data_IF_955050815860
#
_entry.id   IF_955050815860
#
_cell.length_a   1.000
_cell.length_b   1.000
_cell.length_c   1.000
_cell.angle_alpha   90.00
_cell.angle_beta   90.00
_cell.angle_gamma   90.00
#
_symmetry.space_group_name_H-M   'P 1'
#
loop_
_entity.id
_entity.type
_entity.pdbx_description
1 polymer ?
#
# COMPACT_ATOMS: atom_id res chain seq x y z
N UNK A 1 -14.91 9.86 35.95
CA UNK A 1 -13.94 9.09 35.10
C UNK A 1 -13.18 10.03 34.01
N UNK A 2 -12.80 11.32 34.44
CA UNK A 2 -11.86 12.74 33.71
C UNK A 2 -10.75 13.05 34.20
N UNK A 3 -10.28 12.80 34.87
CA UNK A 3 -8.80 13.41 35.58
C UNK A 3 -8.19 12.41 35.62
N UNK A 4 -7.87 11.24 35.07
CA UNK A 4 -6.50 10.44 35.25
C UNK A 4 -5.20 10.48 33.91
N UNK A 5 -5.75 11.50 32.92
CA UNK A 5 -4.84 12.12 32.28
C UNK A 5 -3.79 13.03 32.78
N UNK A 6 -4.26 13.56 33.55
CA UNK A 6 -4.00 14.63 34.03
C UNK A 6 -2.84 14.05 34.82
N UNK A 7 -2.88 13.58 35.77
CA UNK A 7 -2.33 12.96 36.84
C UNK A 7 -1.20 12.06 36.86
N UNK A 8 -1.42 10.95 35.17
CA UNK A 8 -0.16 10.62 34.49
C UNK A 8 0.58 11.51 33.68
N UNK A 9 -0.12 12.51 33.43
CA UNK A 9 1.37 13.71 32.81
C UNK A 9 1.88 14.43 33.92
N UNK A 10 1.45 14.36 34.81
CA UNK A 10 2.08 15.76 35.68
C UNK A 10 3.52 14.37 36.66
N UNK A 11 3.15 12.89 37.02
CA UNK A 11 3.63 12.16 37.61
C UNK A 11 4.68 11.78 36.83
N UNK A 12 4.31 11.56 35.25
CA UNK A 12 5.98 11.33 34.41
C UNK A 12 6.32 12.55 34.52
N UNK A 13 6.55 13.78 34.54
CA UNK A 13 7.28 15.11 34.70
C UNK A 13 7.28 14.69 35.75
N UNK A 14 7.35 14.34 36.77
CA UNK A 14 8.44 14.23 38.51
C UNK A 14 9.06 13.17 38.42
N UNK A 15 8.98 12.18 37.56
CA UNK A 15 10.06 10.72 37.57
C UNK A 15 11.01 11.14 36.52
N UNK A 16 11.19 11.93 35.52
CA UNK A 16 11.73 12.25 34.80
C UNK A 16 11.94 11.17 33.74
N UNK A 17 10.78 10.30 33.36
CA UNK A 17 10.86 9.32 33.09
C UNK A 17 10.50 9.81 31.57
N UNK A 18 10.89 9.91 30.29
CA UNK A 18 10.47 10.28 29.21
C UNK A 18 9.73 9.04 28.06
N UNK A 19 8.50 8.97 28.21
CA UNK A 19 7.33 8.07 27.64
C UNK A 19 7.00 8.55 26.71
N UNK A 20 7.61 9.86 26.14
CA UNK A 20 7.53 10.88 24.67
C UNK A 20 7.38 9.70 23.64
N UNK A 21 8.69 9.03 23.33
CA UNK A 21 9.27 8.15 22.52
C UNK A 21 8.56 6.75 22.34
N UNK A 22 8.06 5.92 23.64
CA UNK A 22 7.30 5.19 24.01
C UNK A 22 5.89 5.41 23.42
N UNK A 23 5.18 6.33 24.01
CA UNK A 23 3.75 6.68 23.46
C UNK A 23 3.75 7.16 21.73
N UNK A 24 4.54 7.36 21.09
CA UNK A 24 4.96 8.04 19.39
C UNK A 24 4.38 7.10 18.98
N UNK A 25 6.03 5.69 19.85
CA UNK A 25 6.15 4.18 18.69
C UNK A 25 4.51 3.53 18.87
N UNK A 26 4.05 3.57 19.80
CA UNK A 26 2.84 2.97 20.28
C UNK A 26 1.41 3.47 19.40
N UNK A 27 1.76 4.98 18.93
CA UNK A 27 0.84 5.49 18.58
C UNK A 27 0.98 4.95 16.79
N UNK A 28 2.02 4.95 16.42
CA UNK A 28 2.67 4.66 15.31
C UNK A 28 2.42 3.25 14.79
N UNK A 29 2.45 2.28 15.68
CA UNK A 29 2.09 1.33 15.85
C UNK A 29 0.53 0.81 15.40
N UNK A 30 0.01 1.51 16.28
CA UNK A 30 -1.93 1.74 16.52
C UNK A 30 -2.42 1.69 14.84
N UNK A 31 -1.75 2.89 14.48
CA UNK A 31 -2.14 3.74 13.07
C UNK A 31 -1.44 3.03 11.87
N UNK A 32 -0.48 2.29 11.92
CA UNK A 32 -0.22 1.28 10.94
C UNK A 32 -1.16 -0.11 11.02
N UNK A 33 -1.30 -0.34 12.60
CA UNK A 33 -2.03 -1.71 12.73
C UNK A 33 -3.73 -1.45 11.79
N UNK A 34 -3.84 -0.11 12.32
CA UNK A 34 -5.60 0.33 11.39
C UNK A 34 -5.38 0.59 10.36
N UNK A 35 -4.50 0.65 9.76
CA UNK A 35 -4.15 1.03 7.64
C UNK A 35 -3.90 -0.88 7.37
N UNK A 36 -3.17 -1.50 8.07
CA UNK A 36 -3.06 -2.85 7.51
C UNK A 36 -4.40 -3.43 7.29
N UNK A 37 -5.43 -3.42 8.52
CA UNK A 37 -6.69 -3.87 8.60
C UNK A 37 -7.67 -3.47 7.46
N UNK A 38 -7.60 -2.74 7.44
CA UNK A 38 -8.15 -1.86 6.37
C UNK A 38 -7.92 -1.83 4.91
N UNK A 39 -6.76 -2.36 4.36
CA UNK A 39 -6.11 -3.06 2.96
C UNK A 39 -6.34 -4.41 3.23
N UNK A 40 -5.81 -5.18 4.63
CA UNK A 40 -6.22 -6.65 4.87
C UNK A 40 -7.76 -6.68 4.25
N UNK A 41 -8.73 -6.04 4.29
CA UNK A 41 -10.52 -5.92 4.03
C UNK A 41 -10.44 -6.03 2.14
N UNK A 42 -9.56 -4.90 1.91
CA UNK A 42 -9.42 -4.43 0.71
C UNK A 42 -8.79 -5.77 -0.23
N UNK A 43 -7.60 -6.17 0.53
CA UNK A 43 -6.62 -7.56 -0.39
C UNK A 43 -8.03 -8.94 -0.99
N UNK A 44 -8.49 -8.39 0.54
CA UNK A 44 -9.86 -10.20 0.68
C UNK A 44 -10.72 -9.39 -0.51
N UNK A 45 -11.29 -8.17 -0.91
CA UNK A 45 -12.14 -7.74 -1.65
C UNK A 45 -11.46 -8.10 -3.16
N UNK A 46 -10.44 -8.02 -3.05
CA UNK A 46 -9.98 -8.26 -4.96
C UNK A 46 -9.39 -9.89 -4.63
N UNK A 47 -9.32 -10.20 -4.23
CA UNK A 47 -9.06 -11.90 -4.26
C UNK A 47 -10.39 -12.61 -4.31
N UNK A 48 -11.54 -12.35 -3.84
CA UNK A 48 -13.08 -12.23 -4.42
C UNK A 48 -13.26 -12.27 -5.50
N UNK A 49 -12.48 -11.04 -6.23
CA UNK A 49 -13.30 -10.64 -7.21
C UNK A 49 -12.72 -11.59 -8.45
N UNK A 50 -11.05 -11.10 -8.23
CA UNK A 50 -10.12 -11.99 -8.94
C UNK A 50 -10.78 -13.78 -9.22
N UNK A 51 -11.03 -14.10 -8.07
CA UNK A 51 -11.71 -15.34 -7.99
C UNK A 51 -13.19 -15.68 -8.82
N UNK A 52 -14.04 -14.36 -8.51
CA UNK A 52 -14.92 -14.71 -9.52
C UNK A 52 -14.75 -14.29 -10.59
N UNK A 53 -14.16 -13.30 -11.27
CA UNK A 53 -13.73 -13.08 -13.02
C UNK A 53 -13.14 -14.83 -13.68
N UNK A 54 -11.97 -15.31 -12.62
CA UNK A 54 -11.23 -16.25 -13.22
C UNK A 54 -12.76 -17.73 -13.14
N UNK A 55 -13.98 -17.63 -12.39
CA UNK A 55 -15.03 -18.32 -12.66
C UNK A 55 -15.57 -17.88 -13.67
N UNK A 56 -16.20 -17.16 -14.21
CA UNK A 56 -16.63 -16.74 -15.31
C UNK A 56 -15.45 -16.87 -16.63
N UNK A 57 -14.47 -17.06 -16.90
CA UNK A 57 -13.79 -17.12 -18.04
C UNK A 57 -13.92 -18.68 -17.71
N UNK A 58 -13.83 -19.30 -16.80
CA UNK A 58 -14.36 -20.70 -16.83
C UNK A 58 -15.34 -20.88 -17.58
N UNK A 59 -16.74 -20.46 -17.11
CA UNK A 59 -17.27 -21.21 -17.53
C UNK A 59 -18.19 -20.40 -18.67
N UNK A 60 -17.31 -19.48 -19.04
CA UNK A 60 -17.70 -18.85 -20.68
C UNK A 60 -16.85 -19.90 -21.56
N UNK A 61 -15.70 -19.90 -20.94
CA UNK A 61 -15.51 -21.60 -22.20
C UNK A 61 -16.16 -22.54 -22.00
N UNK A 62 -16.20 -23.35 -21.10
CA UNK A 62 -17.08 -24.07 -20.81
C UNK A 62 -18.72 -24.18 -21.75
N UNK A 63 -19.30 -23.17 -21.61
CA UNK A 63 -20.07 -23.11 -22.47
C UNK A 63 -20.25 -23.20 -23.71
N UNK A 64 -19.13 -22.79 -24.39
CA UNK A 64 -18.68 -22.38 -25.69
C UNK A 64 -18.02 -23.39 -26.11
N UNK A 65 -17.23 -24.87 -25.43
CA UNK A 65 -17.22 -25.67 -25.79
C UNK A 65 -18.53 -27.03 -25.70
N UNK A 66 -19.37 -27.04 -25.19
CA UNK A 66 -20.27 -27.08 -25.23
C UNK A 66 -21.28 -26.98 -26.27
N UNK A 67 -21.24 -25.91 -26.90
CA UNK A 67 -22.37 -25.00 -27.77
C UNK A 67 -21.24 -25.56 -29.29
N UNK A 68 -20.07 -26.09 -29.25
CA UNK A 68 -19.08 -26.53 -30.12
C UNK A 68 -19.70 -28.11 -30.31
N UNK A 69 -19.57 -29.28 -29.11
CA UNK A 69 -19.72 -30.64 -29.21
C UNK A 69 -21.18 -30.75 -29.58
N UNK A 70 -22.43 -29.86 -29.21
CA UNK A 70 -23.35 -30.34 -29.67
C UNK A 70 -23.43 -29.97 -31.73
N UNK A 71 -22.84 -28.85 -31.95
CA UNK A 71 -22.54 -28.41 -33.42
C UNK A 71 -22.58 -29.85 -33.98
N UNK A 72 -21.57 -30.62 -33.78
CA UNK A 72 -20.49 -32.13 -33.93
C UNK A 72 -21.96 -32.96 -34.15
N UNK A 73 -22.46 -32.96 -32.85
CA UNK A 73 -23.56 -34.24 -32.69
C UNK A 73 -24.69 -33.95 -34.05
N UNK A 74 -25.26 -33.02 -34.13
CA UNK A 74 -25.79 -32.76 -35.13
C UNK A 74 -25.66 -32.90 -36.78
N UNK A 75 -24.49 -32.68 -36.85
CA UNK A 75 -23.80 -32.61 -37.94
C UNK A 75 -23.21 -33.85 -38.94
N UNK A 76 -22.66 -34.60 -37.82
CA UNK A 76 -22.74 -36.23 -38.02
C UNK A 76 -24.14 -37.42 -38.44
N UNK A 77 -25.16 -36.72 -37.69
CA UNK A 77 -26.61 -37.01 -38.00
C UNK A 77 -26.99 -37.25 -39.47
N UNK A 78 -26.55 -36.13 -40.19
CA UNK A 78 -26.80 -35.97 -41.24
C UNK A 78 -26.13 -36.16 -42.60
N UNK A 79 -24.38 -36.37 -42.30
CA UNK A 79 -23.21 -36.73 -43.53
C UNK A 79 -22.79 -38.38 -43.05
N UNK A 80 -22.79 -38.84 -43.32
CA UNK A 80 -22.29 -40.23 -43.67
C UNK A 80 -21.64 -40.72 -44.12
N UNK A 81 -20.72 -39.35 -44.84
CA UNK A 81 -19.71 -39.86 -45.64
C UNK A 81 -18.58 -38.65 -45.69
N UNK A 82 -17.61 -38.92 -45.37
CA UNK A 82 -16.39 -37.88 -44.97
C UNK A 82 -15.50 -37.45 -43.36
N UNK A 83 -15.30 -38.59 -42.94
CA UNK A 83 -14.40 -39.17 -42.05
C UNK A 83 -13.55 -38.30 -41.26
N UNK A 84 -12.77 -37.38 -42.39
CA UNK A 84 -11.64 -37.23 -41.78
C UNK A 84 -11.37 -35.95 -41.50
N UNK A 85 -12.10 -34.72 -42.50
CA UNK A 85 -11.59 -33.38 -42.51
C UNK A 85 -12.55 -33.02 -41.10
N UNK A 86 -13.75 -33.56 -40.27
CA UNK A 86 -14.31 -32.86 -39.84
C UNK A 86 -13.99 -32.75 -38.31
N UNK A 87 -13.47 -34.45 -37.67
CA UNK A 87 -12.57 -34.22 -36.89
C UNK A 87 -11.55 -33.65 -36.17
N UNK A 88 -10.55 -32.74 -37.48
CA UNK A 88 -10.13 -32.24 -37.32
C UNK A 88 -10.02 -30.76 -37.20
N UNK A 89 -11.20 -29.96 -38.08
CA UNK A 89 -11.52 -29.16 -37.52
C UNK A 89 -12.31 -28.53 -36.45
N UNK A 90 -12.88 -29.40 -35.98
CA UNK A 90 -13.48 -29.49 -34.20
C UNK A 90 -12.66 -29.52 -33.39
N UNK A 91 -11.36 -30.41 -33.55
CA UNK A 91 -10.20 -30.62 -32.52
C UNK A 91 -9.52 -29.03 -32.76
N UNK A 92 -9.01 -28.24 -33.65
CA UNK A 92 -8.80 -27.16 -34.36
C UNK A 92 -9.66 -25.82 -33.32
N UNK A 93 -10.83 -25.85 -33.66
CA UNK A 93 -11.72 -24.91 -32.49
C UNK A 93 -12.06 -24.89 -31.15
N UNK A 94 -12.08 -26.59 -30.70
CA UNK A 94 -12.01 -26.68 -29.39
C UNK A 94 -10.19 -26.16 -28.88
N UNK A 95 -9.15 -26.21 -29.05
CA UNK A 95 -7.99 -25.79 -29.03
C UNK A 95 -8.27 -24.32 -29.10
N UNK A 96 -8.22 -23.46 -30.00
CA UNK A 96 -8.54 -22.47 -29.89
C UNK A 96 -9.30 -21.96 -29.11
N UNK A 97 -10.50 -22.02 -28.75
CA UNK A 97 -11.11 -22.02 -27.35
C UNK A 97 -10.34 -22.14 -26.22
N UNK A 98 -10.21 -23.03 -26.02
CA UNK A 98 -8.97 -23.44 -24.67
C UNK A 98 -7.60 -22.41 -24.33
N UNK A 99 -7.19 -22.32 -25.56
CA UNK A 99 -5.80 -20.88 -26.09
C UNK A 99 -6.37 -19.95 -25.50
N UNK A 100 -7.41 -18.94 -26.12
CA UNK A 100 -7.80 -18.23 -26.08
C UNK A 100 -8.52 -17.66 -24.21
N UNK A 101 -8.92 -19.27 -23.15
CA UNK A 101 -9.06 -18.81 -22.09
C UNK A 101 -7.91 -18.71 -21.64
N UNK A 102 -6.68 -19.45 -22.09
CA UNK A 102 -5.71 -19.40 -20.95
C UNK A 102 -4.87 -17.78 -21.27
N UNK A 103 -4.88 -17.59 -22.55
CA UNK A 103 -4.57 -16.32 -22.42
C UNK A 103 -5.14 -15.30 -22.04
N UNK A 104 -6.29 -15.30 -21.64
CA UNK A 104 -7.20 -14.38 -21.33
C UNK A 104 -7.00 -14.14 -19.43
N UNK A 105 -7.19 -15.34 -18.87
CA UNK A 105 -6.81 -16.03 -17.67
C UNK A 105 -5.42 -15.31 -17.35
N UNK A 106 -4.51 -15.92 -18.09
CA UNK A 106 -3.17 -15.10 -17.75
C UNK A 106 -3.01 -13.84 -17.61
N UNK A 107 -3.02 -13.15 -18.60
CA UNK A 107 -3.72 -11.74 -18.73
C UNK A 107 -4.16 -11.21 -17.47
N UNK A 108 -5.12 -11.54 -17.15
CA UNK A 108 -5.84 -11.11 -15.70
C UNK A 108 -5.24 -11.19 -14.53
N UNK A 109 -4.81 -12.48 -14.41
CA UNK A 109 -3.78 -13.15 -13.40
C UNK A 109 -2.87 -11.74 -13.32
N UNK A 110 -2.11 -11.55 -14.74
CA UNK A 110 -1.28 -10.63 -14.53
C UNK A 110 -1.49 -9.03 -13.56
N UNK A 111 -2.93 -8.72 -14.50
CA UNK A 111 -3.42 -7.12 -14.13
C UNK A 111 -3.15 -7.41 -12.77
N UNK A 112 -4.07 -8.34 -11.63
CA UNK A 112 -3.78 -8.48 -10.55
C UNK A 112 -2.78 -8.70 -9.47
N UNK A 113 -2.24 -8.97 -10.64
CA UNK A 113 -0.46 -8.92 -10.01
C UNK A 113 0.22 -8.09 -9.89
N UNK A 114 0.30 -7.28 -10.99
CA UNK A 114 0.80 -5.82 -10.62
C UNK A 114 0.22 -4.46 -9.83
N UNK A 115 -1.03 -5.19 -9.85
CA UNK A 115 -2.21 -4.28 -8.39
C UNK A 115 -1.50 -4.62 -7.26
N UNK A 116 -1.27 -6.07 -6.99
CA UNK A 116 -0.18 -6.28 -5.90
C UNK A 116 0.53 -5.86 -4.97
N UNK A 117 1.41 -6.02 -6.18
CA UNK A 117 3.26 -5.59 -5.76
C UNK A 117 3.45 -3.80 -6.00
N UNK A 118 2.24 -3.43 -6.11
CA UNK A 118 2.16 -1.54 -6.09
C UNK A 118 1.34 -1.89 -4.64
N UNK A 119 0.67 -2.59 -3.94
CA UNK A 119 -0.06 -2.30 -2.23
C UNK A 119 1.00 -2.68 -1.27
N UNK A 120 2.28 -3.90 -1.45
CA UNK A 120 3.06 -4.40 -0.78
C UNK A 120 4.12 -3.13 -0.52
N UNK A 121 4.26 -2.00 -1.33
CA UNK A 121 5.59 -1.44 -1.17
C UNK A 121 4.79 -0.03 -0.15
N UNK A 122 3.72 -0.22 0.60
CA UNK A 122 3.00 1.17 1.02
C UNK A 122 3.82 1.34 2.26
N UNK A 123 4.96 1.32 2.51
CA UNK A 123 5.65 1.92 3.50
C UNK A 123 6.25 3.45 3.50
N UNK A 124 6.00 4.27 4.29
CA UNK A 124 6.28 5.73 4.53
C UNK A 124 8.08 5.24 5.02
N UNK A 125 9.01 5.54 3.89
CA UNK A 125 10.20 6.06 4.58
C UNK A 125 10.93 7.05 5.16
N UNK A 126 11.87 6.10 6.10
CA UNK A 126 12.09 6.91 7.44
C UNK A 126 13.20 8.26 7.29
N UNK A 127 12.96 8.95 6.11
CA UNK A 127 14.02 10.04 5.73
C UNK A 127 13.11 10.83 5.18
N UNK A 128 11.75 10.88 4.96
CA UNK A 128 10.51 11.65 4.82
C UNK A 128 10.28 11.76 6.41
N UNK A 129 10.61 11.23 7.76
CA UNK A 129 9.98 11.17 8.38
C UNK A 129 11.10 12.30 9.87
N UNK A 130 10.66 13.21 10.23
CA UNK A 130 11.02 13.91 11.48
C UNK A 130 12.12 12.73 12.62
N UNK A 131 13.03 13.53 13.03
CA UNK A 131 14.15 13.20 14.04
C UNK A 131 13.39 12.81 15.56
N UNK A 132 12.28 13.32 15.53
CA UNK A 132 11.68 13.90 17.01
C UNK A 132 10.31 12.97 17.11
N UNK A 133 9.22 13.41 16.35
CA UNK A 133 8.06 12.87 16.48
C UNK A 133 8.11 11.64 14.91
N UNK A 134 9.26 11.35 14.48
CA UNK A 134 9.27 10.28 13.91
C UNK A 134 7.60 10.34 12.86
N UNK A 135 7.02 11.05 12.69
CA UNK A 135 6.04 11.37 11.77
C UNK A 135 6.43 12.00 10.34
N UNK A 136 5.83 11.80 9.46
CA UNK A 136 5.73 12.81 8.23
C UNK A 136 6.22 14.13 8.31
N UNK A 137 7.33 14.62 7.93
CA UNK A 137 7.63 16.19 7.84
C UNK A 137 5.82 17.11 6.80
N UNK A 138 5.46 17.72 7.92
CA UNK A 138 5.07 18.50 7.32
C UNK A 138 5.65 20.02 6.85
N UNK A 139 6.49 20.86 7.99
CA UNK A 139 7.21 22.00 7.42
C UNK A 139 8.79 21.85 7.88
N UNK A 140 9.31 20.96 6.82
CA UNK A 140 10.94 20.21 7.19
C UNK A 140 11.48 21.73 7.34
N UNK A 141 12.49 21.90 8.46
CA UNK A 141 13.53 22.63 8.79
C UNK A 141 14.89 22.01 8.77
N UNK A 142 15.81 22.57 8.35
CA UNK A 142 17.00 21.87 8.41
C UNK A 142 17.89 22.80 9.02
N UNK A 143 18.97 21.82 10.35
CA UNK A 143 20.14 22.49 10.97
C UNK A 143 21.23 22.75 10.29
N UNK A 144 21.94 23.30 10.96
CA UNK A 144 23.89 23.46 10.07
C UNK A 144 24.15 22.34 10.28
N UNK A 145 24.05 21.15 11.20
CA UNK A 145 24.25 20.04 11.31
C UNK A 145 24.04 19.23 10.27
N UNK A 146 22.81 19.45 8.96
CA UNK A 146 22.67 19.18 8.10
C UNK A 146 21.68 17.86 8.22
N UNK A 147 21.08 18.28 9.58
CA UNK A 147 19.56 17.36 9.91
C UNK A 147 18.52 17.99 9.92
N UNK A 148 17.12 17.30 9.10
CA UNK A 148 16.18 18.23 8.81
C UNK A 148 15.28 17.45 10.34
N UNK A 149 13.91 18.25 10.81
CA UNK A 149 13.38 18.21 11.81
C UNK A 149 11.79 18.59 11.08
N UNK A 150 10.60 18.30 12.26
CA UNK A 150 9.39 19.27 12.30
C UNK A 150 9.85 20.47 12.86
N UNK A 151 9.30 21.89 11.94
CA UNK A 151 9.77 23.15 13.18
C UNK A 151 8.86 22.86 14.29
N UNK A 152 7.87 22.26 14.41
CA UNK A 152 7.23 22.38 15.84
C UNK A 152 7.80 21.54 16.79
N UNK A 153 8.34 20.83 16.40
CA UNK A 153 9.68 19.74 16.90
C UNK A 153 10.43 20.37 17.68
N UNK A 154 11.12 20.62 16.53
CA UNK A 154 12.53 21.21 17.17
C UNK A 154 12.56 22.55 17.74
N UNK A 155 11.91 23.08 17.54
CA UNK A 155 11.35 24.23 18.48
C UNK A 155 11.02 23.76 19.78
N UNK A 156 9.84 23.52 20.04
CA UNK A 156 9.66 22.64 21.30
C UNK A 156 10.79 22.25 22.16
N UNK A 157 11.65 21.26 21.22
CA UNK A 157 13.07 20.45 21.87
C UNK A 157 13.99 21.77 22.15
N UNK A 158 14.31 23.10 21.43
CA UNK A 158 15.32 24.37 21.81
C UNK A 158 14.76 25.20 22.83
N UNK A 159 13.22 25.44 23.31
CA UNK A 159 12.33 25.67 24.55
C UNK A 159 12.69 25.11 25.66
N UNK A 160 11.88 23.63 25.47
CA UNK A 160 11.96 22.40 26.67
C UNK A 160 13.12 22.31 27.45
N UNK A 161 13.91 21.78 26.44
CA UNK A 161 15.18 20.79 26.06
C UNK A 161 16.08 21.38 26.14
N UNK A 162 16.74 22.70 26.01
CA UNK A 162 17.55 22.95 25.55
C UNK A 162 18.51 23.53 24.19
N UNK A 163 19.62 23.82 24.27
CA UNK A 163 20.07 24.94 23.17
C UNK A 163 20.87 23.90 22.14
N UNK A 164 20.27 22.83 21.96
CA UNK A 164 21.44 22.16 21.23
C UNK A 164 20.59 21.12 20.32
N UNK A 165 21.14 20.73 19.22
CA UNK A 165 20.72 19.73 17.97
C UNK A 165 20.63 18.42 18.71
N UNK A 166 19.17 17.82 18.61
CA UNK A 166 18.99 16.53 19.59
C UNK A 166 19.85 15.56 18.98
N UNK A 167 20.13 15.15 17.62
CA UNK A 167 21.11 13.64 17.85
C UNK A 167 22.53 13.90 17.52
N UNK A 168 22.94 15.37 17.05
CA UNK A 168 24.40 15.96 17.11
C UNK A 168 25.17 16.57 18.38
N UNK A 169 24.13 17.14 19.16
CA UNK A 169 24.38 17.48 20.77
C UNK A 169 25.06 18.93 20.32
N UNK A 170 25.65 19.48 19.24
CA UNK A 170 26.00 20.42 18.83
C UNK A 170 25.09 21.95 19.11
N UNK A 171 25.93 23.25 19.46
CA UNK A 171 25.00 24.15 19.73
C UNK A 171 24.27 24.51 18.40
N UNK A 172 22.65 25.02 19.12
CA UNK A 172 21.81 24.89 17.71
C UNK A 172 20.97 26.04 18.88
N UNK A 173 20.80 27.26 17.57
CA UNK A 173 19.37 28.40 18.08
C UNK A 173 18.60 28.31 17.12
N UNK A 174 17.18 28.70 17.29
CA UNK A 174 16.05 28.98 16.89
C UNK A 174 16.48 29.83 15.43
N UNK A 175 17.12 30.51 15.29
CA UNK A 175 17.38 31.65 14.44
C UNK A 175 18.42 30.93 13.34
N UNK A 176 18.69 29.76 13.53
CA UNK A 176 19.82 28.98 12.88
C UNK A 176 18.90 28.17 11.98
N UNK A 177 17.70 27.65 12.07
CA UNK A 177 16.64 26.80 11.74
C UNK A 177 16.20 27.23 10.45
N UNK A 178 16.72 26.79 8.95
CA UNK A 178 16.13 27.42 7.73
C UNK A 178 15.20 26.62 7.14
N UNK A 179 13.95 26.83 6.33
CA UNK A 179 12.96 26.19 5.88
C UNK A 179 13.73 25.30 4.70
N UNK A 180 13.83 24.00 4.94
CA UNK A 180 13.92 22.88 3.94
C UNK A 180 12.85 22.45 2.77
N UNK A 181 12.90 23.92 2.15
CA UNK A 181 12.09 23.45 0.25
C UNK A 181 11.99 22.75 -0.02
N UNK A 182 13.46 22.03 -0.17
CA UNK A 182 13.77 20.75 -0.96
C UNK A 182 12.73 19.53 -0.29
N UNK A 183 12.88 18.96 0.83
CA UNK A 183 12.64 17.91 1.50
C UNK A 183 11.22 18.65 1.25
N UNK A 184 10.64 20.03 1.71
CA UNK A 184 9.04 19.67 1.30
C UNK A 184 8.43 19.66 0.78
N UNK A 185 9.19 19.73 -1.10
CA UNK A 185 8.27 19.44 -2.30
C UNK A 185 8.54 18.05 -2.84
N UNK A 186 9.69 17.11 -2.08
CA UNK A 186 9.98 15.55 -2.12
C UNK A 186 9.10 14.76 -1.10
N UNK A 187 8.34 15.52 -0.41
CA UNK A 187 7.21 15.12 0.77
C UNK A 187 5.85 15.14 0.12
N UNK A 188 5.60 16.41 -0.01
CA UNK A 188 4.66 16.64 -1.13
C UNK A 188 3.78 16.31 -2.40
N UNK A 189 5.38 16.17 -3.07
CA UNK A 189 5.05 14.88 -4.33
C UNK A 189 4.56 13.57 -3.57
N UNK A 190 6.02 13.14 -2.99
CA UNK A 190 5.04 11.63 -2.04
C UNK A 190 3.52 11.31 -1.61
N UNK A 191 3.59 12.35 -0.78
CA UNK A 191 2.12 12.42 -0.08
C UNK A 191 0.80 12.40 -1.70
N UNK A 192 1.32 13.43 -2.82
CA UNK A 192 0.57 13.26 -4.13
C UNK A 192 -0.14 12.04 -4.76
N UNK A 193 1.12 11.11 -4.40
CA UNK A 193 1.40 10.02 -5.40
C UNK A 193 1.07 8.95 -4.22
N UNK A 194 1.07 9.11 -3.20
CA UNK A 194 0.79 8.25 -1.94
C UNK A 194 0.11 8.89 -1.11
N UNK A 195 -1.53 8.62 -1.57
CA UNK A 195 -2.34 9.12 -0.56
C UNK A 195 -2.80 8.24 0.82
N UNK A 196 -2.18 7.34 0.68
CA UNK A 196 -2.63 6.19 1.67
C UNK A 196 -1.52 6.76 2.52
N UNK A 197 -0.61 7.42 2.76
CA UNK A 197 0.89 7.76 3.12
C UNK A 197 -0.40 9.36 4.66
N UNK A 198 -0.81 10.02 4.14
CA UNK A 198 -1.77 11.07 4.56
C UNK A 198 -2.59 10.25 6.49
N UNK A 199 -2.53 9.44 5.84
CA UNK A 199 -3.57 8.31 7.56
C UNK A 199 -1.74 7.51 8.16
N UNK A 200 -0.68 8.01 7.74
CA UNK A 200 0.04 7.26 8.29
C UNK A 200 0.70 8.04 10.05
#
# INVERSE_FOLDING_TARGET
MLNDNGIAVDLAKEQKLNYGDDITSVLRQARKRRFQLREEQRIIQDIELQTYLNQLLAEDAERKLIALSEQEIIKDGDNKSGTDASGSDFARRKEEIEEKRDICTAHLNDLFAKVDDRRRKREVPDYLCGKISFEILQEPVITPSGITYERKDIEEHLQRVGHFDPVTRVRLTQDQLIPNLAMKEVVDTFLQENEWALYY
#
